data_IF_408255763915
#
_entry.id   IF_408255763915
#
_cell.length_a   1.000
_cell.length_b   1.000
_cell.length_c   1.000
_cell.angle_alpha   90.00
_cell.angle_beta   90.00
_cell.angle_gamma   90.00
#
_symmetry.space_group_name_H-M   'P 1'
#
loop_
_entity.id
_entity.type
_entity.pdbx_description
1 polymer ?
#
# COMPACT_ATOMS: atom_id res chain seq x y z
N UNK A 1 38.34 6.88 -20.66
CA UNK A 1 37.60 7.00 -19.55
C UNK A 1 36.00 6.49 -19.66
N UNK A 2 35.17 6.15 -19.50
CA UNK A 2 34.02 5.77 -20.00
C UNK A 2 33.06 6.03 -18.81
N UNK A 3 32.02 6.83 -19.00
CA UNK A 3 31.05 7.08 -17.93
C UNK A 3 30.21 6.48 -17.98
N UNK A 4 29.80 5.08 -17.74
CA UNK A 4 28.89 4.22 -17.36
C UNK A 4 27.97 5.36 -16.14
N UNK A 5 27.36 6.39 -16.80
CA UNK A 5 25.70 6.54 -15.99
C UNK A 5 25.32 5.59 -15.69
N UNK A 6 25.22 4.85 -14.33
CA UNK A 6 24.35 4.24 -13.13
C UNK A 6 23.17 4.91 -13.60
N UNK A 7 22.30 4.50 -14.39
CA UNK A 7 20.68 4.67 -14.50
C UNK A 7 20.16 3.88 -13.19
N UNK A 8 20.41 4.44 -12.01
CA UNK A 8 20.35 3.86 -10.90
C UNK A 8 18.30 4.57 -10.88
N UNK A 9 17.92 3.65 -11.82
CA UNK A 9 16.19 3.91 -11.48
C UNK A 9 16.33 3.56 -10.22
N UNK A 10 16.03 4.61 -9.26
CA UNK A 10 15.28 5.06 -8.13
C UNK A 10 13.88 4.23 -8.37
N UNK A 11 13.95 2.59 -7.46
CA UNK A 11 12.74 2.56 -7.35
C UNK A 11 11.61 3.42 -6.69
N UNK A 12 11.16 4.52 -7.16
CA UNK A 12 10.20 5.15 -6.25
C UNK A 12 9.39 3.52 -6.02
N UNK A 13 9.42 2.82 -4.66
CA UNK A 13 8.74 2.15 -4.14
C UNK A 13 7.54 3.31 -3.35
N UNK A 14 6.72 2.68 -4.64
CA UNK A 14 4.94 3.41 -4.07
C UNK A 14 5.06 3.72 -2.19
N UNK A 15 4.61 5.28 -2.21
CA UNK A 15 5.23 5.31 0.07
C UNK A 15 3.88 5.45 -0.03
N UNK A 16 2.73 5.22 -0.33
CA UNK A 16 1.47 4.98 0.10
C UNK A 16 0.90 3.96 -0.35
N UNK A 17 0.04 3.13 0.41
CA UNK A 17 -0.48 1.89 -0.16
C UNK A 17 -2.48 2.12 0.33
N UNK A 18 -3.01 1.46 -0.77
CA UNK A 18 -4.85 1.88 -0.82
C UNK A 18 -5.13 0.45 -0.32
N UNK A 19 -5.85 0.14 0.22
CA UNK A 19 -6.18 -1.32 0.44
C UNK A 19 -7.52 -1.68 0.31
N UNK A 20 -8.06 -2.36 -0.16
CA UNK A 20 -9.44 -2.47 -0.24
C UNK A 20 -9.95 -4.04 -0.57
N UNK A 21 -10.92 -4.36 -0.53
CA UNK A 21 -11.39 -5.64 -0.28
C UNK A 21 -10.58 -6.52 -1.37
N UNK A 22 -10.65 -6.31 -2.95
CA UNK A 22 -10.15 -6.63 -4.04
C UNK A 22 -9.47 -5.78 -4.49
N UNK A 23 -8.37 -5.92 -5.26
CA UNK A 23 -7.74 -4.97 -6.23
C UNK A 23 -8.04 -4.19 -7.23
N UNK A 24 -9.22 -4.93 -7.82
CA UNK A 24 -10.34 -4.34 -8.33
C UNK A 24 -10.84 -3.17 -7.99
N UNK A 25 -11.19 -2.95 -6.53
CA UNK A 25 -12.10 -2.10 -5.79
C UNK A 25 -11.05 -0.89 -5.38
N UNK A 26 -9.71 -1.57 -5.01
CA UNK A 26 -8.61 -0.13 -5.02
C UNK A 26 -8.41 0.39 -5.74
N UNK A 27 -8.65 -0.42 -7.43
CA UNK A 27 -7.81 0.78 -8.46
C UNK A 27 -8.84 1.31 -8.73
N UNK A 28 -10.41 1.06 -8.63
CA UNK A 28 -11.64 1.73 -8.86
C UNK A 28 -11.43 2.99 -7.87
N UNK A 29 -11.33 2.79 -6.32
CA UNK A 29 -11.34 3.71 -5.60
C UNK A 29 -10.39 4.76 -5.52
N UNK A 30 -8.94 3.91 -6.28
CA UNK A 30 -7.83 5.11 -6.98
C UNK A 30 -8.22 5.98 -7.56
N UNK A 31 -8.98 5.41 -8.73
CA UNK A 31 -8.88 6.40 -10.17
C UNK A 31 -10.29 7.59 -9.47
N UNK A 32 -11.33 6.92 -8.93
CA UNK A 32 -12.40 7.75 -8.40
C UNK A 32 -11.98 9.00 -7.53
N UNK A 33 -11.09 8.38 -6.64
CA UNK A 33 -10.11 9.76 -5.71
C UNK A 33 -9.20 10.67 -6.63
N UNK A 34 -8.77 10.36 -7.98
CA UNK A 34 -7.75 10.65 -8.73
C UNK A 34 -6.44 10.79 -7.65
N UNK A 35 -6.48 9.96 -7.07
CA UNK A 35 -4.56 9.55 -6.20
C UNK A 35 -3.88 9.46 -7.54
N UNK A 36 -3.04 10.17 -6.88
CA UNK A 36 -1.25 9.88 -7.96
C UNK A 36 -0.68 8.56 -7.82
N UNK A 37 0.80 8.64 -8.54
CA UNK A 37 1.07 7.36 -8.68
C UNK A 37 2.11 7.20 -7.51
N UNK A 38 2.31 7.74 -6.59
CA UNK A 38 2.70 7.45 -5.02
C UNK A 38 1.96 6.75 -4.49
N UNK A 39 0.16 6.25 -4.92
CA UNK A 39 -0.39 5.86 -3.82
C UNK A 39 -0.60 4.24 -5.14
N UNK A 40 -0.18 2.59 -4.27
CA UNK A 40 -0.18 1.71 -5.34
C UNK A 40 -1.80 1.10 -4.53
N UNK A 41 -2.43 0.49 -5.60
CA UNK A 41 -3.55 0.05 -5.40
C UNK A 41 -3.42 -1.40 -4.87
N UNK A 42 -4.14 -2.22 -3.54
CA UNK A 42 -3.55 -3.50 -3.08
C UNK A 42 -4.66 -4.06 -2.43
N UNK A 43 -4.87 -5.66 -2.92
CA UNK A 43 -6.22 -6.48 -2.46
C UNK A 43 -6.12 -6.65 -1.41
N UNK A 44 -7.00 -6.69 0.07
CA UNK A 44 -6.59 -7.34 1.30
C UNK A 44 -5.59 -8.44 1.60
N UNK A 45 -6.40 -9.62 0.75
CA UNK A 45 -5.58 -11.02 0.40
C UNK A 45 -4.28 -10.73 -0.29
N UNK A 46 -3.94 -9.86 -0.90
CA UNK A 46 -3.00 -10.08 -1.99
C UNK A 46 -1.53 -9.99 -0.68
N UNK A 47 -0.89 -11.25 -1.45
CA UNK A 47 0.55 -11.16 -1.06
C UNK A 47 1.32 -9.19 -0.94
N UNK A 48 1.88 -9.12 0.23
CA UNK A 48 2.61 -7.58 -0.15
C UNK A 48 3.92 -8.02 0.81
N UNK A 49 4.47 -9.64 0.68
CA UNK A 49 6.01 -9.35 0.32
C UNK A 49 6.90 -8.26 0.11
N UNK A 50 7.65 -8.13 0.68
CA UNK A 50 8.85 -7.05 0.24
C UNK A 50 8.56 -5.27 0.33
N UNK A 51 7.02 -5.02 0.82
CA UNK A 51 6.28 -3.65 0.28
C UNK A 51 6.78 -3.06 1.71
N UNK A 52 7.18 -1.61 1.61
CA UNK A 52 7.20 -0.67 2.95
C UNK A 52 6.77 0.74 2.28
N UNK A 53 5.75 0.75 3.25
CA UNK A 53 4.77 2.33 3.38
C UNK A 53 4.93 3.34 4.04
N UNK A 54 5.13 5.01 3.51
CA UNK A 54 5.15 5.79 5.10
C UNK A 54 3.13 5.96 5.22
N UNK A 55 2.40 5.29 4.41
CA UNK A 55 0.62 5.68 4.96
C UNK A 55 0.46 4.06 4.13
N UNK A 56 -0.68 3.34 4.76
CA UNK A 56 -1.32 2.73 4.47
C UNK A 56 -2.90 3.20 4.76
N UNK A 57 -3.81 2.99 3.78
CA UNK A 57 -5.27 3.64 3.74
C UNK A 57 -6.23 2.28 3.63
N UNK A 58 -6.63 1.95 4.51
CA UNK A 58 -7.82 0.38 4.34
C UNK A 58 -9.57 1.49 3.85
N UNK A 59 -9.72 0.96 2.83
CA UNK A 59 -11.00 1.57 2.78
C UNK A 59 -12.34 0.49 2.42
N UNK A 60 -13.42 0.68 2.93
CA UNK A 60 -14.24 0.14 2.50
C UNK A 60 -14.72 -1.73 2.70
N UNK A 61 -13.49 -1.86 3.58
CA UNK A 61 -13.43 -3.28 4.88
C UNK A 61 -14.31 -3.14 5.31
N UNK A 62 -15.31 -4.29 5.82
CA UNK A 62 -16.25 -4.96 6.98
C UNK A 62 -15.31 -5.48 7.53
N UNK A 63 -14.67 -5.34 8.59
CA UNK A 63 -14.03 -5.84 9.82
C UNK A 63 -14.48 -7.12 10.82
N UNK A 64 -14.28 -8.47 10.62
CA UNK A 64 -15.47 -8.89 11.70
C UNK A 64 -14.13 -9.42 13.11
N UNK A 65 -14.61 -8.98 14.26
CA UNK A 65 -14.00 -8.95 15.28
C UNK A 65 -12.41 -9.88 16.00
N UNK A 66 -12.60 -11.20 15.01
CA UNK A 66 -11.51 -12.19 15.13
C UNK A 66 -10.66 -12.19 13.98
N UNK A 67 -10.64 -12.00 12.74
CA UNK A 67 -10.14 -11.80 11.81
C UNK A 67 -9.12 -10.86 11.34
N UNK A 68 -9.46 -9.51 11.82
CA UNK A 68 -9.39 -7.99 12.32
C UNK A 68 -7.72 -8.04 12.70
N UNK A 69 -7.62 -8.45 14.24
CA UNK A 69 -6.78 -8.20 14.22
C UNK A 69 -5.13 -8.91 13.71
N UNK A 70 -4.83 -9.92 13.03
CA UNK A 70 -3.94 -10.35 12.27
C UNK A 70 -4.06 -9.34 11.13
N UNK A 71 -4.81 -9.11 10.54
CA UNK A 71 -4.86 -8.34 9.35
C UNK A 71 -4.35 -7.08 9.17
N UNK A 72 -4.59 -6.38 10.30
CA UNK A 72 -4.20 -5.09 10.62
C UNK A 72 -3.25 -5.26 11.16
N UNK A 73 -2.42 -6.33 11.96
CA UNK A 73 -0.97 -6.34 12.29
C UNK A 73 0.13 -6.32 11.18
N UNK A 74 -0.66 -7.51 10.32
CA UNK A 74 -0.09 -7.38 9.19
C UNK A 74 0.17 -6.32 8.42
N UNK A 75 -0.70 -5.37 8.31
CA UNK A 75 -0.57 -3.98 7.60
C UNK A 75 0.50 -3.07 8.20
N UNK A 76 0.34 -2.99 9.52
CA UNK A 76 1.04 -1.84 10.33
C UNK A 76 2.61 -2.66 10.16
N UNK A 77 3.03 -4.41 10.19
CA UNK A 77 4.41 -4.11 9.95
C UNK A 77 4.72 -4.23 8.61
N UNK A 78 4.11 -3.22 7.70
CA UNK A 78 4.26 -2.95 6.51
C UNK A 78 4.78 -1.13 6.39
N UNK A 79 4.55 -1.22 7.58
CA UNK A 79 4.78 0.32 7.74
C UNK A 79 6.23 1.00 7.82
N UNK A 80 6.49 1.67 7.21
CA UNK A 80 8.04 2.36 7.59
C UNK A 80 7.86 3.17 9.14
N UNK A 81 9.50 3.01 9.74
CA UNK A 81 9.41 3.77 10.85
C UNK A 81 8.64 5.06 11.01
N UNK A 82 8.29 5.96 11.74
CA UNK A 82 7.09 7.17 11.39
C UNK A 82 6.11 6.68 11.07
N UNK A 83 5.68 6.14 9.56
CA UNK A 83 4.56 5.83 8.93
C UNK A 83 2.85 5.38 9.77
N UNK A 84 2.23 5.67 8.98
CA UNK A 84 0.65 5.60 9.17
C UNK A 84 -0.32 4.94 9.22
N UNK A 85 -1.37 3.80 10.13
CA UNK A 85 -2.32 3.55 9.19
C UNK A 85 -3.61 4.07 9.60
N UNK A 86 -4.46 4.34 8.52
CA UNK A 86 -5.72 4.86 8.46
C UNK A 86 -6.78 3.71 7.98
N UNK A 87 -8.39 3.68 8.33
CA UNK A 87 -9.31 2.57 8.17
C UNK A 87 -10.39 3.75 7.73
N UNK A 88 -11.21 3.76 6.46
CA UNK A 88 -12.38 4.54 6.03
C UNK A 88 -13.44 4.03 5.71
#
# INVERSE_FOLDING_TARGET
MTDQAKSTRLFTFPDKLLVATSLMEARRIKRVLGLGDDWRPVGLYQNMAGFRASKIVVIGVKFYRGLEVDLVEQLRSRLRPGGDLETI
#
